data_IF_607827668394
#
_entry.id   IF_607827668394
#
_cell.length_a   1.000
_cell.length_b   1.000
_cell.length_c   1.000
_cell.angle_alpha   90.00
_cell.angle_beta   90.00
_cell.angle_gamma   90.00
#
_symmetry.space_group_name_H-M   'P 1'
#
loop_
_entity.id
_entity.type
_entity.pdbx_description
1 polymer ?
#
# COMPACT_ATOMS: atom_id res chain seq x y z
N UNK A 1 14.08 -21.40 20.87
CA UNK A 1 13.51 -21.85 21.78
C UNK A 1 12.60 -21.22 22.31
N UNK A 2 11.16 -21.34 21.93
CA UNK A 2 9.98 -20.28 22.65
C UNK A 2 10.19 -20.29 24.38
N UNK A 3 9.67 -19.68 24.82
CA UNK A 3 9.47 -19.64 26.30
C UNK A 3 7.72 -20.63 26.70
N UNK A 4 8.49 -21.31 27.48
CA UNK A 4 7.52 -22.89 28.24
C UNK A 4 5.95 -22.55 28.71
N UNK A 5 5.75 -21.06 28.72
CA UNK A 5 4.32 -20.44 28.72
C UNK A 5 4.15 -19.89 28.45
N UNK A 6 4.72 -19.97 26.58
CA UNK A 6 3.35 -19.10 25.72
C UNK A 6 2.52 -20.22 25.56
N UNK A 7 1.47 -19.52 25.27
CA UNK A 7 0.45 -20.30 24.87
C UNK A 7 0.32 -20.52 23.05
N UNK A 8 0.36 -19.04 22.92
CA UNK A 8 0.67 -18.67 21.37
C UNK A 8 2.11 -18.25 20.71
N UNK A 9 2.47 -18.59 19.73
CA UNK A 9 3.73 -17.86 18.66
C UNK A 9 3.10 -16.73 17.93
N UNK A 10 3.95 -15.80 18.75
CA UNK A 10 3.89 -13.91 17.92
C UNK A 10 5.13 -13.67 18.12
N UNK A 11 5.41 -12.79 17.13
CA UNK A 11 6.23 -12.22 16.05
C UNK A 11 7.50 -11.61 17.45
N UNK A 12 6.71 -10.81 18.54
CA UNK A 12 7.53 -10.71 19.71
C UNK A 12 8.67 -11.92 20.80
N UNK A 13 7.92 -12.64 20.46
CA UNK A 13 8.99 -13.86 20.83
C UNK A 13 10.48 -14.29 19.71
N UNK A 14 9.92 -14.11 18.74
CA UNK A 14 11.05 -14.13 17.81
C UNK A 14 11.87 -13.03 17.43
N UNK A 15 11.66 -12.11 17.09
CA UNK A 15 12.07 -10.62 16.94
C UNK A 15 11.46 -9.61 17.36
N UNK A 16 11.71 -8.32 17.79
CA UNK A 16 11.19 -6.91 18.28
C UNK A 16 11.85 -5.72 17.80
N UNK A 17 11.66 -4.68 17.56
CA UNK A 17 12.25 -3.46 17.26
C UNK A 17 11.56 -3.38 15.41
N UNK A 18 12.58 -1.99 15.18
CA UNK A 18 12.01 -1.84 13.49
C UNK A 18 12.63 -3.32 12.64
N UNK A 19 12.31 -3.32 11.43
CA UNK A 19 12.79 -4.51 10.55
C UNK A 19 14.38 -4.44 10.65
N UNK A 20 15.49 -3.61 10.84
CA UNK A 20 16.54 -3.61 10.12
C UNK A 20 17.38 -4.11 11.90
N UNK A 21 16.80 -3.36 12.89
CA UNK A 21 16.92 -4.54 14.26
C UNK A 21 16.60 -6.06 13.97
N UNK A 22 14.90 -5.87 13.93
CA UNK A 22 14.93 -7.74 13.74
C UNK A 22 16.00 -8.78 13.02
N UNK A 23 16.62 -8.04 11.79
CA UNK A 23 17.54 -9.18 11.39
C UNK A 23 18.65 -8.84 11.83
N UNK A 24 18.93 -8.82 13.12
CA UNK A 24 19.95 -9.42 14.04
C UNK A 24 19.23 -10.47 15.03
N UNK A 25 18.07 -11.03 14.47
CA UNK A 25 17.60 -11.85 15.29
C UNK A 25 18.19 -13.65 15.35
N UNK A 26 18.69 -14.42 15.60
CA UNK A 26 18.69 -15.58 15.31
C UNK A 26 17.30 -16.49 15.41
N UNK A 27 16.67 -15.87 16.52
CA UNK A 27 15.27 -16.52 16.22
C UNK A 27 14.65 -16.48 14.97
N UNK A 28 14.67 -15.10 14.57
CA UNK A 28 14.45 -14.77 13.13
C UNK A 28 14.75 -16.08 12.08
N UNK A 29 16.62 -16.24 12.50
CA UNK A 29 16.66 -16.67 11.77
C UNK A 29 16.38 -18.28 11.04
N UNK A 30 15.97 -19.08 12.80
CA UNK A 30 15.37 -20.46 12.60
C UNK A 30 14.46 -20.76 12.23
N UNK A 31 13.68 -19.19 12.17
CA UNK A 31 11.98 -19.29 11.78
C UNK A 31 12.13 -19.50 10.04
N UNK A 32 12.83 -18.65 9.74
CA UNK A 32 12.94 -18.24 8.22
C UNK A 32 13.65 -19.74 7.25
N UNK A 33 14.58 -20.12 8.45
CA UNK A 33 15.02 -21.27 7.41
C UNK A 33 13.81 -21.97 7.66
N UNK A 34 13.46 -22.49 9.00
CA UNK A 34 12.14 -23.43 8.59
C UNK A 34 11.31 -23.09 7.89
N UNK A 35 11.29 -22.02 7.75
CA UNK A 35 9.23 -21.94 6.54
C UNK A 35 10.24 -22.21 5.12
N UNK A 36 11.34 -21.83 5.25
CA UNK A 36 12.29 -22.08 3.37
C UNK A 36 11.92 -23.58 3.34
N UNK A 37 12.43 -24.59 4.08
CA UNK A 37 12.72 -25.47 4.19
C UNK A 37 11.16 -26.70 4.26
N UNK A 38 10.29 -25.85 4.91
CA UNK A 38 8.65 -26.88 4.49
C UNK A 38 7.81 -26.65 3.70
N UNK A 39 7.26 -26.81 3.56
CA UNK A 39 5.81 -26.81 2.20
C UNK A 39 4.97 -25.81 2.31
N UNK A 40 5.60 -24.87 2.89
CA UNK A 40 4.83 -23.34 3.38
C UNK A 40 5.54 -22.08 2.48
N UNK A 41 4.49 -21.77 1.72
CA UNK A 41 4.36 -20.39 0.88
C UNK A 41 3.99 -18.92 1.61
N UNK A 42 4.36 -18.05 1.27
CA UNK A 42 3.68 -17.03 1.87
C UNK A 42 3.05 -16.65 1.03
N UNK A 43 1.35 -16.32 1.03
CA UNK A 43 0.27 -15.18 0.60
C UNK A 43 0.30 -14.53 0.71
N UNK A 44 0.58 -12.71 0.42
CA UNK A 44 0.35 -11.33 1.50
C UNK A 44 -0.43 -10.58 0.39
N UNK A 45 -1.01 -9.36 0.94
CA UNK A 45 -1.63 -8.34 0.35
C UNK A 45 -1.46 -7.24 1.36
N UNK A 46 -0.28 -6.26 0.75
CA UNK A 46 0.07 -4.97 1.94
C UNK A 46 -0.40 -4.34 0.90
N UNK A 47 -0.58 -3.16 1.74
CA UNK A 47 -1.79 -2.20 1.61
C UNK A 47 -0.73 -0.70 1.96
N UNK A 48 -0.33 0.20 1.43
CA UNK A 48 0.28 1.56 1.62
C UNK A 48 -1.41 1.98 1.50
N UNK A 49 -1.90 2.20 2.83
CA UNK A 49 -3.17 3.05 3.29
C UNK A 49 -3.20 4.49 2.39
N UNK A 50 -2.43 5.26 2.78
CA UNK A 50 -1.89 6.61 2.70
C UNK A 50 -1.82 6.63 0.60
N UNK A 51 -1.01 5.63 0.44
CA UNK A 51 -1.21 5.80 -1.36
C UNK A 51 -2.14 5.76 -2.06
N UNK A 52 -3.05 4.58 -1.32
CA UNK A 52 -4.61 3.96 -1.89
C UNK A 52 -5.40 4.55 -1.78
N UNK A 53 -5.65 5.47 -0.74
CA UNK A 53 -6.88 6.90 -0.36
C UNK A 53 -7.29 7.29 -1.47
N UNK A 54 -5.98 7.83 -2.34
CA UNK A 54 -5.75 9.76 -3.41
C UNK A 54 -5.22 9.16 -4.44
N UNK A 55 -5.06 8.17 -4.82
CA UNK A 55 -4.78 8.03 -6.12
C UNK A 55 -5.61 7.85 -7.20
N UNK A 56 -6.64 7.90 -7.03
CA UNK A 56 -8.07 8.35 -7.78
C UNK A 56 -8.27 9.79 -8.40
N UNK A 57 -7.49 11.01 -7.60
CA UNK A 57 -7.45 12.04 -7.85
C UNK A 57 -6.20 12.31 -9.52
N UNK A 58 -5.27 12.09 -9.41
CA UNK A 58 -4.75 11.53 -10.72
C UNK A 58 -5.15 10.40 -11.55
N UNK A 59 -5.86 9.73 -11.56
CA UNK A 59 -6.85 9.14 -12.37
C UNK A 59 -8.01 10.05 -12.89
N UNK A 60 -8.37 10.85 -12.30
CA UNK A 60 -9.73 11.56 -12.83
C UNK A 60 -8.41 12.94 -13.64
N UNK A 61 -7.89 13.57 -12.98
CA UNK A 61 -6.85 14.65 -14.15
C UNK A 61 -6.18 14.04 -14.84
N UNK A 62 -5.59 12.75 -15.32
CA UNK A 62 -5.62 12.41 -16.31
C UNK A 62 -6.55 12.19 -17.46
N UNK A 63 -7.27 11.18 -16.93
CA UNK A 63 -8.92 11.31 -17.78
C UNK A 63 -9.48 12.14 -18.42
N UNK A 64 -9.69 13.52 -17.59
CA UNK A 64 -9.60 14.57 -17.90
C UNK A 64 -9.10 15.80 -18.75
N UNK A 65 -7.96 15.27 -18.67
CA UNK A 65 -6.78 15.69 -19.70
C UNK A 65 -6.43 14.38 -21.18
N UNK A 66 -6.81 13.74 -20.98
CA UNK A 66 -7.31 13.06 -22.10
C UNK A 66 -8.47 13.68 -22.91
N UNK A 67 -9.95 13.43 -22.14
CA UNK A 67 -10.91 13.29 -23.16
C UNK A 67 -10.62 15.17 -23.84
N UNK A 68 -9.94 16.23 -23.15
CA UNK A 68 -10.05 17.49 -23.78
C UNK A 68 -8.99 17.87 -25.01
N UNK A 69 -8.43 16.64 -24.84
CA UNK A 69 -7.31 16.35 -26.39
C UNK A 69 -5.86 17.24 -25.84
N UNK A 70 -5.92 17.28 -24.16
CA UNK A 70 -4.73 18.36 -23.56
C UNK A 70 -3.36 17.23 -23.40
N UNK A 71 -3.78 15.84 -23.20
CA UNK A 71 -2.37 14.80 -22.70
C UNK A 71 -3.17 13.93 -24.05
N UNK A 72 -1.79 13.45 -24.45
CA UNK A 72 -2.03 11.87 -25.39
C UNK A 72 -0.80 10.64 -25.15
N UNK A 73 -1.28 9.80 -25.26
CA UNK A 73 0.17 8.66 -25.28
C UNK A 73 -0.59 7.69 -26.05
N UNK A 74 1.03 7.39 -26.78
CA UNK A 74 1.15 6.71 -27.82
C UNK A 74 1.01 5.31 -27.58
N UNK A 75 1.39 4.43 -26.04
CA UNK A 75 0.68 3.46 -25.61
C UNK A 75 0.34 2.97 -24.36
N UNK A 76 -0.46 1.96 -23.97
CA UNK A 76 -0.64 2.25 -22.68
C UNK A 76 0.50 1.90 -21.48
N UNK A 77 1.41 1.32 -22.08
CA UNK A 77 2.87 1.66 -20.35
C UNK A 77 3.44 3.26 -20.90
N UNK A 78 3.22 3.93 -21.35
CA UNK A 78 3.20 5.22 -21.35
C UNK A 78 2.22 5.88 -20.35
N UNK A 79 1.52 5.38 -20.89
CA UNK A 79 -0.24 5.98 -19.98
C UNK A 79 -0.15 5.70 -18.28
N UNK A 80 0.32 4.59 -18.45
CA UNK A 80 0.83 4.20 -17.27
C UNK A 80 1.39 4.59 -15.83
N UNK A 81 2.89 4.94 -16.64
CA UNK A 81 4.28 5.27 -16.45
C UNK A 81 3.66 6.75 -15.72
N UNK A 82 2.96 7.53 -16.77
CA UNK A 82 2.54 8.73 -16.40
C UNK A 82 1.29 8.73 -15.60
N UNK A 83 0.66 8.18 -15.25
CA UNK A 83 0.26 8.21 -13.36
C UNK A 83 0.82 7.56 -12.54
N UNK A 84 1.92 6.34 -12.52
CA UNK A 84 2.59 5.66 -11.63
C UNK A 84 3.01 7.24 -11.21
N UNK A 85 3.56 7.94 -12.19
CA UNK A 85 4.98 8.82 -11.91
C UNK A 85 3.57 10.21 -11.17
N UNK A 86 3.03 10.45 -11.40
CA UNK A 86 2.04 11.43 -11.11
C UNK A 86 1.35 11.38 -9.50
N UNK A 87 1.30 10.09 -9.32
CA UNK A 87 0.60 9.40 -7.95
C UNK A 87 2.02 9.15 -7.03
N UNK A 88 2.88 8.93 -7.48
CA UNK A 88 4.03 8.97 -6.92
C UNK A 88 4.60 10.51 -6.19
N UNK A 89 4.69 11.60 -7.16
CA UNK A 89 4.33 12.95 -6.45
C UNK A 89 3.42 13.79 -5.71
N UNK A 90 2.12 13.28 -6.21
CA UNK A 90 1.09 13.72 -5.18
C UNK A 90 1.43 12.96 -3.52
N UNK A 91 1.45 11.86 -3.68
CA UNK A 91 1.86 10.80 -2.44
C UNK A 91 3.40 11.82 -1.76
N UNK A 92 4.02 11.74 -2.24
CA UNK A 92 5.33 13.03 -1.26
C UNK A 92 4.79 14.19 -0.82
N UNK A 93 3.95 15.23 -1.98
CA UNK A 93 3.33 15.95 -1.45
C UNK A 93 2.68 15.59 0.18
N UNK A 94 1.77 14.94 -0.25
CA UNK A 94 0.82 14.55 1.14
C UNK A 94 1.87 14.01 2.49
N UNK A 95 2.66 13.14 1.99
CA UNK A 95 3.79 12.91 3.30
C UNK A 95 4.38 13.90 4.11
N UNK A 96 4.96 15.24 2.84
CA UNK A 96 5.70 16.07 3.71
C UNK A 96 4.77 16.94 4.18
N UNK A 97 3.31 17.05 4.31
CA UNK A 97 2.41 18.01 5.46
C UNK A 97 1.41 17.17 5.56
N UNK A 98 0.99 15.52 6.08
CA UNK A 98 -0.13 14.82 5.92
C UNK A 98 -0.78 15.72 6.58
N UNK A 99 -0.86 16.30 8.22
CA UNK A 99 -1.67 16.82 9.16
C UNK A 99 -2.49 18.06 8.21
N UNK A 100 -1.74 19.06 7.33
CA UNK A 100 -2.66 20.25 6.77
C UNK A 100 -3.28 19.14 5.30
N UNK A 101 -3.21 18.30 4.62
CA UNK A 101 -3.49 17.53 3.98
C UNK A 101 -4.84 16.98 3.98
N UNK A 102 -4.67 16.38 5.60
CA UNK A 102 -5.70 15.30 6.00
C UNK A 102 -6.89 16.59 6.44
N UNK A 103 -6.65 17.98 7.12
CA UNK A 103 -7.28 19.08 7.56
C UNK A 103 -8.01 19.55 6.32
N UNK A 104 -7.67 19.65 4.77
CA UNK A 104 -8.01 19.94 3.64
C UNK A 104 -9.07 19.66 3.57
N UNK A 105 -9.05 17.85 3.58
CA UNK A 105 -10.05 16.83 2.70
C UNK A 105 -11.04 17.10 3.67
N UNK A 106 -10.81 17.50 4.98
CA UNK A 106 -11.96 17.87 6.17
C UNK A 106 -13.19 18.60 6.12
N UNK A 107 -12.26 19.56 5.68
CA UNK A 107 -12.79 21.26 4.97
C UNK A 107 -13.75 21.10 4.14
N UNK A 108 -13.25 19.90 2.90
CA UNK A 108 -14.14 19.79 1.54
C UNK A 108 -14.95 18.55 1.82
N UNK A 109 -15.56 18.05 2.73
CA UNK A 109 -16.01 16.88 3.44
C UNK A 109 -15.91 15.54 2.40
N UNK A 110 -14.90 15.19 2.27
CA UNK A 110 -13.96 14.56 1.26
C UNK A 110 -14.45 12.88 2.03
N UNK A 111 -14.91 11.95 0.74
CA UNK A 111 -14.89 11.99 -0.73
C UNK A 111 -16.23 12.47 -1.26
N UNK A 112 -16.70 13.32 -0.33
CA UNK A 112 -18.43 14.31 -0.71
C UNK A 112 -18.45 15.68 -1.03
N UNK A 113 -17.46 15.61 -2.60
CA UNK A 113 -17.06 17.68 -2.62
C UNK A 113 -18.12 18.42 -2.69
N UNK A 114 -19.26 17.79 -3.21
CA UNK A 114 -20.36 18.55 -3.02
C UNK A 114 -20.52 19.92 -4.16
N UNK A 115 -20.37 20.09 -4.75
CA UNK A 115 -19.65 20.87 -6.15
C UNK A 115 -18.61 21.68 -5.67
N UNK A 116 -17.80 21.22 -5.03
CA UNK A 116 -16.69 22.19 -4.68
C UNK A 116 -15.26 21.69 -5.29
N UNK A 117 -15.38 20.95 -6.51
CA UNK A 117 -14.24 20.37 -6.98
C UNK A 117 -13.16 21.47 -8.19
N UNK A 118 -13.45 22.03 -8.03
CA UNK A 118 -12.94 23.20 -8.65
C UNK A 118 -12.10 24.02 -7.19
N UNK A 119 -12.55 24.20 -6.75
CA UNK A 119 -11.87 24.47 -4.96
C UNK A 119 -11.14 23.85 -4.33
N UNK A 120 -11.32 22.37 -4.24
CA UNK A 120 -10.26 21.30 -4.28
C UNK A 120 -9.28 21.19 -4.89
N UNK A 121 -9.33 21.11 -6.09
CA UNK A 121 -8.23 20.90 -7.10
C UNK A 121 -7.34 22.18 -6.72
N UNK A 122 -7.75 23.28 -7.01
CA UNK A 122 -7.05 24.29 -6.47
C UNK A 122 -6.06 24.43 -4.58
N UNK A 123 -6.55 23.26 -3.91
CA UNK A 123 -5.82 23.07 -2.57
C UNK A 123 -5.03 22.19 -2.86
N UNK A 124 -5.32 21.02 -3.81
CA UNK A 124 -4.24 20.22 -4.38
C UNK A 124 -3.14 20.90 -4.80
N UNK A 125 -3.57 21.77 -5.76
CA UNK A 125 -2.42 22.73 -6.37
C UNK A 125 -1.32 23.25 -6.01
N UNK A 126 -2.05 24.21 -4.70
CA UNK A 126 -1.73 25.06 -4.10
C UNK A 126 -0.46 24.22 -3.22
N UNK A 127 -0.70 23.08 -2.27
CA UNK A 127 -0.01 21.78 -1.77
C UNK A 127 1.34 21.67 -2.72
N UNK A 128 0.83 21.16 -3.72
CA UNK A 128 2.06 20.68 -4.85
C UNK A 128 2.81 21.93 -5.36
N UNK A 129 2.56 22.90 -5.46
CA UNK A 129 3.26 24.20 -5.60
C UNK A 129 4.08 24.47 -4.59
N UNK A 130 3.66 24.46 -3.07
CA UNK A 130 3.99 24.63 -1.75
C UNK A 130 5.40 24.00 -1.55
N UNK A 131 4.99 22.28 -1.82
CA UNK A 131 5.73 21.46 -1.98
C UNK A 131 7.23 21.80 -2.96
N UNK A 132 6.52 22.09 -4.77
CA UNK A 132 7.89 22.50 -5.14
C UNK A 132 8.61 23.19 -5.34
N UNK A 133 8.32 24.59 -4.81
CA UNK A 133 9.17 25.61 -4.00
C UNK A 133 10.05 25.00 -3.07
N UNK A 134 9.57 23.85 -2.11
CA UNK A 134 10.81 23.53 -1.51
C UNK A 134 11.79 22.67 -2.14
N UNK A 135 11.66 21.83 -3.15
CA UNK A 135 12.13 21.02 -3.75
C UNK A 135 13.15 21.59 -4.64
N UNK A 136 12.76 22.59 -5.32
CA UNK A 136 13.48 23.84 -6.35
C UNK A 136 14.97 24.38 -5.16
N UNK A 137 14.00 25.19 -4.08
CA UNK A 137 14.84 25.38 -3.23
C UNK A 137 15.71 24.59 -2.39
N UNK A 138 15.74 23.63 -2.28
CA UNK A 138 16.56 22.35 -1.55
C UNK A 138 17.38 22.31 -2.44
N UNK A 139 18.85 22.21 -1.85
CA UNK A 139 20.52 22.31 -2.33
C UNK A 139 20.95 21.14 -3.08
N UNK A 140 20.28 19.77 -2.13
CA UNK A 140 20.43 18.32 -2.72
C UNK A 140 19.32 17.67 -3.75
N UNK A 141 18.35 18.81 -3.93
CA UNK A 141 17.47 18.29 -4.84
C UNK A 141 18.21 17.75 -6.61
N UNK A 142 18.09 16.86 -7.22
CA UNK A 142 17.60 16.70 -8.16
C UNK A 142 17.03 16.84 -9.34
N UNK A 143 17.54 17.40 -10.67
CA UNK A 143 16.65 17.75 -11.61
C UNK A 143 16.03 17.18 -12.19
N UNK A 144 15.83 15.63 -11.66
CA UNK A 144 14.72 14.96 -12.02
C UNK A 144 13.77 15.31 -11.13
N UNK A 145 13.98 14.90 -9.48
CA UNK A 145 13.04 15.34 -9.01
C UNK A 145 12.40 16.26 -9.05
N UNK A 146 13.20 17.86 -9.34
CA UNK A 146 12.42 19.10 -9.90
C UNK A 146 11.28 18.82 -11.19
N UNK A 147 12.04 18.12 -12.20
CA UNK A 147 11.33 18.36 -13.44
C UNK A 147 9.74 16.99 -13.05
N UNK A 148 9.73 16.35 -12.22
CA UNK A 148 8.70 15.52 -11.39
C UNK A 148 7.37 16.04 -11.02
N UNK A 149 7.98 17.06 -9.75
CA UNK A 149 7.00 17.71 -9.05
C UNK A 149 6.79 18.86 -10.43
N UNK A 150 7.27 19.21 -10.86
CA UNK A 150 6.67 20.61 -11.91
C UNK A 150 5.39 19.82 -12.85
N UNK A 151 6.00 18.47 -13.27
CA UNK A 151 4.92 17.93 -14.42
C UNK A 151 3.96 17.27 -13.40
N UNK A 152 3.20 17.67 -12.05
CA UNK A 152 2.61 17.23 -11.60
C UNK A 152 1.45 18.89 -11.37
N UNK A 153 2.55 19.56 -11.14
CA UNK A 153 2.05 20.80 -10.94
C UNK A 153 1.41 21.59 -12.51
N UNK A 154 2.05 20.95 -13.57
CA UNK A 154 1.74 21.46 -15.13
C UNK A 154 0.53 20.75 -14.98
N UNK A 155 0.45 19.38 -14.96
CA UNK A 155 -1.06 18.75 -14.68
C UNK A 155 -2.10 19.06 -14.21
N UNK A 156 -2.00 19.65 -12.85
CA UNK A 156 -2.98 20.20 -12.19
C UNK A 156 -3.51 21.27 -12.76
N UNK A 157 -2.21 22.67 -13.30
CA UNK A 157 -2.60 23.67 -13.30
C UNK A 157 -3.49 23.28 -15.12
N UNK A 158 -3.02 22.75 -15.63
CA UNK A 158 -4.02 22.08 -17.08
C UNK A 158 -5.51 21.85 -16.74
N UNK A 159 -5.93 21.51 -15.61
CA UNK A 159 -7.27 20.50 -15.30
C UNK A 159 -7.88 21.78 -14.56
N UNK A 160 -6.92 22.89 -13.97
CA UNK A 160 -8.00 23.85 -13.94
C UNK A 160 -8.46 25.12 -14.56
N UNK A 161 -7.12 25.24 -15.69
CA UNK A 161 -7.37 26.12 -16.72
C UNK A 161 -8.20 25.94 -17.43
N UNK A 162 -8.84 24.56 -17.56
CA UNK A 162 -9.49 24.09 -18.72
C UNK A 162 -10.68 23.54 -17.97
N UNK A 163 -11.24 23.73 -16.77
CA UNK A 163 -12.17 23.99 -15.56
C UNK A 163 -13.11 22.71 -15.16
N UNK A 164 -12.12 21.42 -14.87
CA UNK A 164 -12.11 20.59 -14.35
C UNK A 164 -13.27 20.85 -13.13
N UNK A 165 -14.51 19.90 -13.51
CA UNK A 165 -15.46 20.14 -12.50
C UNK A 165 -16.06 18.54 -11.85
N UNK A 166 -15.18 17.49 -12.56
CA UNK A 166 -15.94 16.22 -12.23
C UNK A 166 -14.83 15.29 -11.55
N UNK A 167 -14.88 14.70 -10.80
CA UNK A 167 -13.79 13.46 -10.10
C UNK A 167 -15.18 12.10 -10.56
N UNK A 168 -14.86 11.40 -11.30
CA UNK A 168 -15.48 10.15 -11.54
C UNK A 168 -15.14 8.77 -10.31
N UNK A 169 -13.66 9.05 -10.34
CA UNK A 169 -13.39 7.52 -9.63
C UNK A 169 -13.31 8.18 -7.68
N UNK A 170 -12.37 9.42 -7.86
CA UNK A 170 -12.81 9.81 -6.26
C UNK A 170 -13.60 10.16 -5.87
N UNK A 171 -14.90 10.30 -6.47
CA UNK A 171 -16.06 10.74 -5.70
C UNK A 171 -16.81 9.37 -5.10
N UNK A 172 -17.42 9.59 -3.74
CA UNK A 172 -18.43 8.58 -3.47
C UNK A 172 -19.82 9.12 -3.15
N UNK A 173 -21.11 8.68 -3.45
CA UNK A 173 -22.50 9.23 -3.83
C UNK A 173 -22.71 8.54 -2.01
N UNK A 174 -23.47 10.18 -1.79
CA UNK A 174 -24.52 10.02 -0.82
C UNK A 174 -25.93 9.57 -1.05
N UNK A 175 -26.54 8.78 -0.82
CA UNK A 175 -27.81 7.95 -1.53
C UNK A 175 -29.05 8.87 -0.56
N UNK A 176 -28.73 9.88 0.67
CA UNK A 176 -29.34 10.19 0.99
C UNK A 176 -28.73 12.00 1.93
N UNK A 177 -29.54 13.10 2.49
CA UNK A 177 -28.87 14.00 3.12
C UNK A 177 -28.92 13.81 4.69
N UNK A 178 -28.42 12.45 5.10
CA UNK A 178 -28.24 12.37 6.33
C UNK A 178 -26.53 12.22 6.40
N UNK A 179 -26.03 13.09 7.12
CA UNK A 179 -24.64 12.70 7.28
C UNK A 179 -24.61 11.90 8.30
N UNK A 180 -24.22 10.93 8.38
CA UNK A 180 -23.13 9.76 9.02
C UNK A 180 -22.21 9.98 9.68
N UNK A 181 -21.41 9.15 10.45
CA UNK A 181 -20.53 8.99 11.17
C UNK A 181 -19.71 8.64 10.61
N UNK A 182 -19.55 7.10 9.42
CA UNK A 182 -18.76 6.97 8.71
C UNK A 182 -18.65 7.59 6.81
N UNK A 183 -19.35 8.80 6.86
CA UNK A 183 -19.44 9.27 5.87
C UNK A 183 -17.97 10.36 5.21
N UNK A 184 -17.16 10.20 5.86
CA UNK A 184 -15.91 10.43 5.59
C UNK A 184 -14.68 9.41 5.07
N UNK A 185 -15.36 8.10 5.78
CA UNK A 185 -14.05 6.94 5.82
C UNK A 185 -13.89 6.92 4.10
N UNK A 186 -12.41 7.24 4.36
CA UNK A 186 -12.17 6.62 2.84
C UNK A 186 -11.91 4.68 2.05
N UNK A 187 -12.04 3.97 3.16
CA UNK A 187 -11.95 2.96 3.28
C UNK A 187 -12.93 2.34 4.10
N UNK A 188 -14.40 2.11 3.54
CA UNK A 188 -15.33 1.61 4.77
C UNK A 188 -15.50 0.51 5.69
N UNK A 189 -14.46 -0.39 4.45
CA UNK A 189 -13.95 -1.95 5.33
C UNK A 189 -13.02 -2.61 4.19
N UNK A 190 -11.81 -3.41 5.30
CA UNK A 190 -10.99 -3.86 4.19
C UNK A 190 -11.46 -5.51 3.47
N UNK A 191 -12.97 -5.49 3.79
CA UNK A 191 -13.68 -6.93 3.41
C UNK A 191 -13.48 -7.29 1.74
N UNK A 192 -13.42 -5.70 0.83
CA UNK A 192 -13.21 -6.08 -0.21
C UNK A 192 -11.94 -6.62 -0.63
N UNK A 193 -10.73 -6.15 0.39
CA UNK A 193 -9.71 -7.02 -0.28
C UNK A 193 -9.67 -8.27 0.08
N UNK A 194 -9.90 -8.98 1.47
CA UNK A 194 -10.33 -10.06 1.75
C UNK A 194 -11.18 -11.25 0.66
N UNK A 195 -12.48 -10.12 0.08
CA UNK A 195 -13.15 -11.20 -0.70
C UNK A 195 -12.52 -11.26 -2.17
N UNK A 196 -11.67 -10.02 -2.44
CA UNK A 196 -10.67 -10.50 -3.79
C UNK A 196 -10.02 -11.43 -3.66
N UNK A 197 -9.11 -11.35 -2.82
CA UNK A 197 -7.65 -12.86 -2.40
C UNK A 197 -8.80 -13.83 -2.55
N UNK A 198 -9.88 -14.03 -1.56
CA UNK A 198 -10.79 -15.27 -1.45
C UNK A 198 -11.29 -16.00 -2.66
N UNK A 199 -11.77 -14.86 -3.35
CA UNK A 199 -13.03 -15.15 -4.83
C UNK A 199 -11.45 -15.95 -5.76
N UNK A 200 -10.08 -14.57 -5.97
CA UNK A 200 -9.05 -15.27 -6.44
C UNK A 200 -8.45 -16.76 -6.46
N UNK A 201 -8.86 -16.84 -5.34
CA UNK A 201 -8.29 -18.63 -4.94
C UNK A 201 -9.60 -19.49 -4.43
N UNK A 202 -10.24 -19.17 -5.21
CA UNK A 202 -12.04 -19.94 -4.70
C UNK A 202 -11.88 -21.06 -5.23
N UNK A 203 -10.95 -21.99 -5.17
CA UNK A 203 -10.75 -23.39 -5.27
C UNK A 203 -9.82 -23.65 -3.84
N UNK A 204 -9.72 -22.82 -3.13
CA UNK A 204 -8.77 -23.03 -1.90
C UNK A 204 -9.73 -22.94 -0.64
N UNK A 205 -9.24 -23.53 0.43
CA UNK A 205 -9.73 -23.44 1.83
C UNK A 205 -9.45 -22.32 2.43
N UNK A 206 -10.28 -21.22 2.47
CA UNK A 206 -9.60 -20.25 3.49
C UNK A 206 -9.80 -20.44 5.08
N UNK A 207 -8.80 -20.34 5.66
CA UNK A 207 -8.61 -19.98 7.35
C UNK A 207 -7.85 -19.06 7.36
N UNK A 208 -9.05 -17.99 7.97
CA UNK A 208 -8.57 -16.95 8.87
C UNK A 208 -8.58 -16.29 10.54
N UNK A 209 -7.50 -15.74 10.76
CA UNK A 209 -7.96 -15.17 12.08
C UNK A 209 -9.16 -14.74 12.05
N UNK A 210 -9.72 -14.66 13.42
CA UNK A 210 -11.00 -13.88 13.96
C UNK A 210 -11.07 -12.28 13.89
N UNK A 211 -11.63 -12.00 12.84
CA UNK A 211 -11.53 -10.38 12.74
C UNK A 211 -13.16 -10.11 12.62
N UNK A 212 -13.52 -9.89 13.81
CA UNK A 212 -15.12 -9.82 13.71
C UNK A 212 -15.77 -9.07 12.86
N UNK A 213 -15.74 -7.99 12.49
CA UNK A 213 -15.82 -6.60 11.39
C UNK A 213 -16.08 -7.47 9.98
N UNK A 214 -14.75 -8.09 9.62
CA UNK A 214 -14.82 -8.86 8.29
C UNK A 214 -15.98 -10.20 7.97
N UNK A 215 -15.71 -11.05 9.38
CA UNK A 215 -16.90 -11.89 9.40
C UNK A 215 -17.85 -11.67 9.23
N UNK A 216 -18.59 -10.24 9.75
CA UNK A 216 -19.95 -9.87 10.12
C UNK A 216 -20.59 -10.03 8.44
N UNK A 217 -19.03 -8.86 7.72
CA UNK A 217 -19.55 -8.25 6.71
C UNK A 217 -19.23 -9.78 5.01
N UNK A 218 -18.94 -10.42 5.71
CA UNK A 218 -18.41 -11.97 4.76
C UNK A 218 -20.10 -12.61 5.15
N UNK A 219 -20.37 -12.74 5.91
CA UNK A 219 -21.98 -13.23 6.57
C UNK A 219 -23.10 -12.59 5.62
N UNK A 220 -22.83 -11.26 5.94
CA UNK A 220 -23.84 -10.34 5.13
C UNK A 220 -24.15 -10.35 3.24
N UNK A 221 -22.49 -10.33 2.79
CA UNK A 221 -22.23 -10.30 1.46
C UNK A 221 -22.87 -11.74 1.07
N UNK A 222 -22.24 -12.78 1.33
CA UNK A 222 -22.82 -14.39 0.96
C UNK A 222 -24.37 -14.04 0.62
N UNK A 223 -24.96 -13.76 1.48
CA UNK A 223 -26.88 -13.62 0.60
C UNK A 223 -27.01 -13.10 -0.68
N UNK A 224 -25.80 -12.58 -1.38
CA UNK A 224 -26.30 -11.72 -2.30
C UNK A 224 -24.95 -11.66 -3.93
N UNK A 225 -23.97 -12.36 -3.06
CA UNK A 225 -22.68 -12.59 -3.87
C UNK A 225 -22.38 -14.22 -4.06
N UNK A 226 -22.92 -14.44 -4.98
CA UNK A 226 -22.98 -16.27 -5.72
C UNK A 226 -21.51 -16.32 -5.51
N UNK A 227 -20.15 -16.18 -5.79
CA UNK A 227 -18.89 -16.24 -6.40
C UNK A 227 -18.47 -16.60 -5.02
N UNK A 228 -18.60 -15.64 -4.06
CA UNK A 228 -18.26 -15.37 -2.74
C UNK A 228 -18.69 -16.45 -2.03
N UNK A 229 -20.48 -16.92 -2.15
CA UNK A 229 -21.06 -17.86 -1.57
C UNK A 229 -19.81 -19.28 -2.14
N UNK A 230 -19.37 -19.32 -3.15
CA UNK A 230 -18.84 -21.03 -3.52
C UNK A 230 -17.83 -20.79 -2.76
N UNK A 231 -17.01 -20.19 -2.11
CA UNK A 231 -15.57 -19.96 -1.38
C UNK A 231 -15.61 -20.63 -0.03
N UNK A 232 -14.48 -21.72 0.34
CA UNK A 232 -14.41 -22.20 1.47
C UNK A 232 -14.01 -21.23 2.37
N UNK A 233 -14.47 -20.61 3.53
CA UNK A 233 -14.27 -19.55 4.30
C UNK A 233 -14.54 -19.90 5.51
N UNK A 234 -13.69 -20.37 6.55
CA UNK A 234 -13.78 -20.15 8.07
C UNK A 234 -13.05 -19.15 8.41
N UNK A 235 -13.68 -19.12 10.11
CA UNK A 235 -12.51 -17.78 10.84
C UNK A 235 -12.43 -18.96 12.22
N UNK A 236 -11.67 -18.72 12.57
CA UNK A 236 -10.35 -19.68 13.41
C UNK A 236 -9.76 -18.81 14.53
N UNK A 237 -10.34 -19.71 16.02
CA UNK A 237 -9.58 -19.10 17.41
C UNK A 237 -7.84 -19.57 16.92
N UNK A 238 -6.59 -18.72 16.81
CA UNK A 238 -5.77 -18.53 16.84
C UNK A 238 -5.00 -19.50 17.88
N UNK A 239 -5.62 -19.91 19.17
CA UNK A 239 -5.09 -20.80 20.19
C UNK A 239 -4.75 -21.90 19.91
N UNK A 240 -5.20 -22.44 18.89
CA UNK A 240 -5.49 -24.27 18.82
C UNK A 240 -4.72 -23.92 17.33
N UNK A 241 -4.35 -22.94 16.44
CA UNK A 241 -4.27 -23.43 15.13
C UNK A 241 -2.63 -22.62 14.75
N UNK A 242 -1.81 -23.41 15.00
CA UNK A 242 -0.47 -23.20 14.14
C UNK A 242 -0.22 -22.30 12.97
N UNK A 243 -1.33 -22.80 12.15
CA UNK A 243 -0.50 -22.26 11.17
C UNK A 243 -1.19 -20.93 10.83
N UNK A 244 -2.56 -20.50 11.86
CA UNK A 244 -3.11 -19.29 11.86
C UNK A 244 -1.92 -18.41 12.95
N UNK A 245 -1.39 -19.14 13.93
CA UNK A 245 -0.06 -18.13 14.61
C UNK A 245 1.43 -17.89 13.74
N UNK A 246 2.03 -18.55 12.48
CA UNK A 246 2.24 -18.81 11.68
C UNK A 246 2.15 -17.57 11.11
N UNK A 247 1.07 -17.35 10.26
CA UNK A 247 0.54 -16.12 9.56
C UNK A 247 0.61 -14.94 10.73
N UNK A 248 0.55 -14.93 11.64
CA UNK A 248 0.25 -14.17 12.46
C UNK A 248 1.70 -13.28 12.27
N UNK A 249 2.53 -14.41 12.69
CA UNK A 249 4.15 -13.78 12.84
C UNK A 249 4.88 -12.95 11.71
N UNK A 250 4.64 -13.61 10.27
CA UNK A 250 4.90 -13.30 9.25
C UNK A 250 3.92 -12.28 8.52
N UNK A 251 2.78 -12.18 8.79
CA UNK A 251 2.02 -10.60 8.92
C UNK A 251 2.46 -9.50 9.64
N UNK A 252 3.32 -9.97 10.56
CA UNK A 252 3.63 -9.18 11.95
C UNK A 252 5.55 -8.57 10.95
N UNK A 253 5.99 -9.68 9.95
CA UNK A 253 7.39 -9.26 9.75
C UNK A 253 7.08 -8.42 8.52
N UNK A 254 6.13 -8.94 7.59
CA UNK A 254 6.11 -7.95 6.42
C UNK A 254 5.01 -6.66 6.80
N UNK A 255 4.83 -6.20 7.55
CA UNK A 255 4.51 -5.18 8.32
C UNK A 255 5.44 -4.67 8.78
N UNK A 256 6.36 -4.81 9.31
CA UNK A 256 7.60 -4.06 9.80
C UNK A 256 8.30 -3.80 8.28
N UNK A 257 8.54 -4.57 7.24
CA UNK A 257 9.34 -4.37 6.61
C UNK A 257 8.67 -3.40 5.81
N UNK A 258 7.78 -3.53 5.33
CA UNK A 258 6.75 -2.32 4.34
C UNK A 258 6.78 -1.36 5.02
N UNK A 259 6.36 -1.20 6.51
CA UNK A 259 7.01 -0.04 7.20
C UNK A 259 8.18 0.99 6.92
N UNK A 260 9.07 -0.19 7.32
CA UNK A 260 10.59 0.54 6.69
C UNK A 260 10.99 0.89 5.54
N UNK A 261 10.35 0.29 4.04
CA UNK A 261 10.29 0.51 3.00
C UNK A 261 9.54 1.98 2.73
N UNK A 262 8.64 2.24 3.38
CA UNK A 262 7.47 3.56 3.12
C UNK A 262 8.17 4.52 3.93
N UNK A 263 8.77 4.48 4.94
CA UNK A 263 9.34 5.61 5.66
C UNK A 263 10.77 5.93 5.12
N UNK A 264 11.74 5.16 4.27
CA UNK A 264 12.99 5.65 4.38
C UNK A 264 13.40 6.64 2.83
N UNK A 265 13.97 7.19 2.66
CA UNK A 265 14.57 7.66 1.20
C UNK A 265 15.32 6.05 0.89
N UNK A 266 15.01 6.42 -0.58
CA UNK A 266 16.12 5.48 -1.68
C UNK A 266 17.35 5.53 -1.10
N UNK A 267 18.17 6.66 -1.14
CA UNK A 267 19.92 6.33 -0.50
C UNK A 267 19.82 6.00 0.36
N UNK A 268 18.86 6.26 1.68
CA UNK A 268 19.34 5.61 2.68
C UNK A 268 19.09 4.36 2.87
N UNK A 269 17.74 3.60 1.85
CA UNK A 269 17.60 1.99 1.78
C UNK A 269 19.30 1.74 1.23
N UNK A 270 19.71 1.90 -0.41
CA UNK A 270 20.92 1.35 -0.18
C UNK A 270 22.39 1.37 0.56
N UNK A 271 22.16 2.31 1.55
CA UNK A 271 23.81 2.86 2.43
C UNK A 271 22.73 1.52 3.71
N UNK A 272 22.26 1.28 4.11
CA UNK A 272 21.41 0.56 4.83
C UNK A 272 21.80 -0.92 4.52
N UNK A 273 21.17 -1.33 2.85
CA UNK A 273 21.34 -2.77 2.66
C UNK A 273 23.14 -2.66 2.64
N UNK A 274 24.12 -2.22 1.96
CA UNK A 274 25.43 -2.01 1.86
C UNK A 274 26.26 -2.33 3.39
N UNK A 275 25.51 -1.68 4.40
CA UNK A 275 25.97 -1.55 6.03
C UNK A 275 25.48 -3.06 6.53
N UNK A 276 24.49 -3.53 6.31
CA UNK A 276 23.95 -4.92 7.00
C UNK A 276 25.51 -5.88 7.37
N UNK A 277 25.57 -6.02 8.63
CA UNK A 277 26.36 -7.46 9.41
C UNK A 277 25.76 -8.81 8.46
N UNK A 278 26.59 -9.35 8.92
CA UNK A 278 26.46 -10.90 8.28
C UNK A 278 25.58 -11.72 8.90
N UNK A 279 25.13 -11.51 10.37
CA UNK A 279 23.78 -12.10 10.53
C UNK A 279 22.47 -11.74 10.15
N UNK A 280 22.45 -10.28 9.99
CA UNK A 280 21.17 -9.25 9.17
C UNK A 280 21.20 -9.43 7.43
N UNK A 281 22.69 -9.72 6.80
CA UNK A 281 22.28 -10.21 5.43
C UNK A 281 21.79 -11.59 5.60
N UNK A 282 22.25 -12.41 6.27
CA UNK A 282 21.64 -13.95 6.49
C UNK A 282 20.13 -13.92 6.70
N UNK A 283 19.77 -13.19 7.37
CA UNK A 283 18.32 -13.21 7.82
C UNK A 283 17.74 -12.60 6.24
N UNK A 284 18.43 -11.53 5.56
CA UNK A 284 17.73 -10.87 4.37
C UNK A 284 17.61 -11.96 3.31
N UNK A 285 18.42 -12.54 3.32
CA UNK A 285 18.62 -13.59 2.12
C UNK A 285 17.82 -14.53 2.36
N UNK A 286 17.61 -15.09 3.76
CA UNK A 286 16.37 -15.61 3.88
C UNK A 286 14.94 -15.56 3.18
N UNK A 287 14.74 -14.36 3.97
CA UNK A 287 13.47 -13.42 3.75
C UNK A 287 13.41 -13.48 2.36
N UNK A 288 14.16 -12.56 1.52
CA UNK A 288 13.81 -12.88 0.32
C UNK A 288 13.88 -14.68 -0.71
N UNK A 289 14.33 -15.34 -0.01
CA UNK A 289 14.14 -16.61 -0.33
C UNK A 289 12.84 -17.16 -0.57
N UNK A 290 12.38 -16.47 0.75
CA UNK A 290 10.69 -16.95 0.96
C UNK A 290 9.51 -16.61 0.30
N UNK A 291 10.25 -15.08 0.23
CA UNK A 291 9.44 -14.38 -1.27
C UNK A 291 9.35 -14.94 -2.78
N UNK A 292 10.87 -15.57 -3.21
CA UNK A 292 11.18 -15.83 -4.62
C UNK A 292 10.08 -17.27 -4.24
N UNK A 293 10.80 -17.95 -3.57
CA UNK A 293 9.92 -19.36 -3.07
C UNK A 293 8.41 -19.60 -3.54
N UNK A 294 7.56 -17.83 -3.25
CA UNK A 294 6.13 -18.10 -2.90
C UNK A 294 5.68 -17.63 -4.46
N UNK A 295 6.62 -16.96 -4.89
CA UNK A 295 6.47 -16.15 -6.15
C UNK A 295 6.46 -17.09 -7.23
N UNK A 296 7.59 -17.85 -7.26
CA UNK A 296 7.60 -19.36 -8.32
C UNK A 296 6.73 -20.01 -8.22
N UNK A 297 5.71 -20.28 -7.04
CA UNK A 297 4.74 -21.19 -6.87
C UNK A 297 3.82 -20.47 -7.33
N UNK A 298 3.37 -19.59 -7.32
CA UNK A 298 2.46 -18.78 -8.10
C UNK A 298 2.48 -17.04 -7.43
N UNK A 299 2.84 -16.23 -9.21
CA UNK A 299 2.62 -15.04 -8.96
C UNK A 299 1.64 -14.16 -8.65
N UNK A 300 0.47 -14.42 -8.24
CA UNK A 300 -0.68 -14.19 -7.49
C UNK A 300 -0.83 -14.19 -6.12
N UNK A 301 -0.20 -15.05 -5.66
CA UNK A 301 0.46 -15.27 -4.11
C UNK A 301 0.79 -13.64 -3.21
N UNK A 302 1.23 -12.83 -4.27
CA UNK A 302 2.22 -11.79 -3.43
C UNK A 302 1.21 -10.61 -4.56
N UNK A 303 0.33 -9.93 -3.63
CA UNK A 303 0.15 -8.62 -3.82
C UNK A 303 0.68 -7.05 -3.02
N UNK A 304 0.79 -6.22 -3.49
CA UNK A 304 1.07 -4.75 -3.16
C UNK A 304 0.42 -3.68 -3.70
N UNK A 305 -0.07 -2.73 -2.92
CA UNK A 305 -0.55 -1.71 -3.44
C UNK A 305 0.55 -0.75 -2.82
N UNK A 306 1.27 -0.01 -3.32
CA UNK A 306 2.29 1.04 -3.01
C UNK A 306 2.84 1.55 -4.31
N UNK A 307 3.59 2.87 -3.50
CA UNK A 307 3.95 3.73 -4.79
C UNK A 307 4.88 3.36 -5.57
N UNK A 308 5.13 3.93 -6.99
CA UNK A 308 6.73 3.99 -7.43
C UNK A 308 7.97 3.75 -6.50
N UNK A 309 8.19 4.69 -5.88
CA UNK A 309 8.65 5.19 -5.30
C UNK A 309 9.56 3.92 -4.06
N UNK A 310 8.23 3.43 -3.75
CA UNK A 310 8.03 2.28 -2.52
C UNK A 310 8.52 1.07 -3.22
N UNK A 311 8.31 0.47 -4.72
CA UNK A 311 8.85 -0.19 -5.45
C UNK A 311 10.40 -0.27 -5.67
N UNK A 312 10.78 0.81 -6.27
CA UNK A 312 12.18 0.75 -6.35
C UNK A 312 13.03 0.80 -5.28
N UNK A 313 12.51 1.20 -3.45
CA UNK A 313 13.26 0.88 -2.11
C UNK A 313 12.83 -0.74 -1.91
N UNK A 314 11.85 -1.05 -2.51
CA UNK A 314 11.51 -3.03 -2.22
C UNK A 314 12.39 -3.40 -3.25
N UNK A 315 12.80 -3.15 -4.27
CA UNK A 315 13.98 -3.69 -5.04
C UNK A 315 15.62 -3.50 -4.71
N UNK A 316 15.33 -2.09 -4.73
CA UNK A 316 16.74 -1.79 -3.92
C UNK A 316 17.37 -2.63 -2.90
N UNK A 317 16.44 -2.44 -1.87
CA UNK A 317 16.67 -3.36 -0.62
C UNK A 317 16.63 -4.73 -0.38
N UNK A 318 15.83 -5.79 -1.30
CA UNK A 318 15.76 -7.21 -1.56
C UNK A 318 15.93 -7.76 -2.55
N UNK A 319 16.10 -7.13 -3.78
CA UNK A 319 16.29 -7.88 -5.19
C UNK A 319 16.93 -6.64 -5.93
N UNK A 320 18.51 -6.96 -4.96
CA UNK A 320 19.33 -5.47 -5.93
C UNK A 320 19.60 -6.19 -7.31
N UNK A 321 20.05 -7.15 -7.80
CA UNK A 321 20.50 -7.46 -8.93
C UNK A 321 18.98 -7.16 -9.80
N UNK A 322 17.79 -6.84 -9.10
CA UNK A 322 16.98 -5.91 -10.48
C UNK A 322 17.17 -4.78 -10.16
N UNK A 323 17.71 -4.00 -9.54
CA UNK A 323 17.76 -2.75 -8.93
C UNK A 323 18.59 -1.64 -10.18
#
# INVERSE_FOLDING_TARGET
MLQSTAKEIKLKQIATGDFIYMLNSKKLTGFLEWLNESDLFIQYFNLNMEYWSYLDIIEDCVLFCMEKNLLRFYDEIQFRQYQDLHKDELYKVILNDKTSFIKELKSFDYPYLGGKEREFLKVIFNLTAEYAERIFNFPLSTQDEKLQINSLCDLLEMCIENGMEEFTFTLDERFDNEVRDNDNYILDAFTFFYRHRATEFSESKHRFDVEEIVKEEFDKQKKHDKELAKVDISFIVSDDNYFVQVSDVVAGLFQRYFHYINISKIVDVKTVRASLNPLQLKNLELFKSLITKSDNENDSFLFYVMSKSEHEKHIAFTFPENA
#
